data_IF_130613405268
#
_entry.id   IF_130613405268
#
_cell.length_a   1.000
_cell.length_b   1.000
_cell.length_c   1.000
_cell.angle_alpha   90.00
_cell.angle_beta   90.00
_cell.angle_gamma   90.00
#
_symmetry.space_group_name_H-M   'P 1'
#
loop_
_entity.id
_entity.type
_entity.pdbx_description
1 polymer ?
#
# COMPACT_ATOMS: atom_id res chain seq x y z
N UNK A 1 -7.09 -17.06 8.91
CA UNK A 1 -6.56 -17.02 7.25
C UNK A 1 -5.13 -16.98 7.17
N UNK A 2 -4.30 -17.34 6.59
CA UNK A 2 -2.72 -17.66 6.53
C UNK A 2 -2.50 -16.20 6.46
N UNK A 3 -2.51 -15.49 4.57
CA UNK A 3 -1.95 -14.38 4.60
C UNK A 3 -2.12 -13.37 5.43
N UNK A 4 -3.40 -12.88 6.09
CA UNK A 4 -3.77 -12.21 7.27
C UNK A 4 -2.21 -12.61 8.33
N UNK A 5 -2.81 -13.45 8.46
CA UNK A 5 -1.62 -13.65 9.40
C UNK A 5 -0.09 -13.21 9.23
N UNK A 6 0.19 -13.50 8.00
CA UNK A 6 1.16 -13.42 7.81
C UNK A 6 1.77 -11.77 7.69
N UNK A 7 0.22 -10.96 6.88
CA UNK A 7 0.67 -9.75 7.03
C UNK A 7 0.72 -8.86 8.58
N UNK A 8 -0.06 -9.14 9.26
CA UNK A 8 -0.28 -8.59 10.65
C UNK A 8 1.52 -8.82 11.23
N UNK A 9 1.72 -9.63 11.20
CA UNK A 9 3.43 -10.07 11.58
C UNK A 9 4.26 -9.22 10.78
N UNK A 10 3.81 -8.67 9.62
CA UNK A 10 5.18 -7.79 8.48
C UNK A 10 4.76 -6.45 9.48
N UNK A 11 3.47 -6.17 9.79
CA UNK A 11 3.21 -5.24 10.26
C UNK A 11 3.29 -5.18 11.94
N UNK A 12 3.32 -5.79 12.74
CA UNK A 12 4.36 -6.12 13.79
C UNK A 12 5.25 -5.81 13.98
N UNK A 13 6.32 -6.19 12.69
CA UNK A 13 7.99 -6.04 12.66
C UNK A 13 8.05 -4.80 12.12
N UNK A 14 7.17 -4.19 11.30
CA UNK A 14 7.47 -2.49 11.18
C UNK A 14 7.56 -1.54 12.08
N UNK A 15 6.34 -2.12 13.12
CA UNK A 15 6.08 -1.38 14.29
C UNK A 15 7.27 -1.39 14.95
N UNK A 16 7.96 -2.54 15.48
CA UNK A 16 8.70 -2.79 16.55
C UNK A 16 10.15 -2.15 15.87
N UNK A 17 10.55 -2.17 14.61
CA UNK A 17 11.00 -0.96 13.84
C UNK A 17 11.17 0.49 14.23
N UNK A 18 10.71 0.77 14.08
CA UNK A 18 10.23 2.05 14.61
C UNK A 18 10.26 2.53 15.93
N UNK A 19 9.41 1.46 16.38
CA UNK A 19 9.90 1.99 17.94
C UNK A 19 11.67 1.62 18.24
N UNK A 20 12.15 0.70 17.99
CA UNK A 20 13.58 0.48 18.10
C UNK A 20 14.22 1.65 18.11
N UNK A 21 14.33 2.00 16.67
CA UNK A 21 15.53 2.74 15.98
C UNK A 21 15.01 3.79 15.79
N UNK A 22 13.73 4.45 15.57
CA UNK A 22 13.16 5.34 15.71
C UNK A 22 12.81 6.35 14.39
N UNK A 23 13.11 4.94 13.73
CA UNK A 23 12.73 5.01 11.94
C UNK A 23 11.49 4.59 11.28
N UNK A 24 11.03 5.34 10.54
CA UNK A 24 9.77 4.68 10.48
C UNK A 24 9.78 4.07 8.98
N UNK A 25 9.55 2.89 9.19
CA UNK A 25 9.56 2.30 7.84
C UNK A 25 9.23 2.16 6.19
N UNK A 26 9.28 2.08 5.52
CA UNK A 26 8.70 1.82 3.78
C UNK A 26 8.09 0.78 3.69
N UNK A 27 7.29 0.50 3.22
CA UNK A 27 5.67 0.01 3.39
C UNK A 27 5.75 -1.08 1.63
N UNK A 28 6.63 -1.98 1.76
CA UNK A 28 6.21 -2.49 0.33
C UNK A 28 5.27 -3.41 0.49
N UNK A 29 4.18 -3.38 -0.52
CA UNK A 29 2.69 -4.16 -0.47
C UNK A 29 2.26 -4.74 -1.83
N UNK A 30 2.34 -6.11 -1.97
CA UNK A 30 2.17 -6.65 -3.26
C UNK A 30 0.79 -7.09 -3.03
N UNK A 31 -0.53 -6.37 -4.31
CA UNK A 31 -1.60 -6.73 -4.36
C UNK A 31 -2.59 -6.91 -2.97
N UNK A 32 -2.20 -6.39 -1.72
CA UNK A 32 -2.72 -6.78 -0.41
C UNK A 32 -4.24 -6.29 -0.27
N UNK A 33 -4.63 -5.31 -1.49
CA UNK A 33 -6.14 -5.09 -0.92
C UNK A 33 -7.19 -6.25 -1.53
N UNK A 34 -6.13 -7.16 -2.36
CA UNK A 34 -7.14 -8.44 -2.84
C UNK A 34 -8.12 -9.36 -1.81
N UNK A 35 -7.45 -9.29 -0.87
CA UNK A 35 -7.49 -10.11 0.55
C UNK A 35 -8.39 -9.89 1.52
N UNK A 36 -8.36 -8.53 1.79
CA UNK A 36 -8.88 -7.61 2.90
C UNK A 36 -10.36 -7.35 2.20
N UNK A 37 -11.55 -7.15 2.96
CA UNK A 37 -12.80 -6.58 2.40
C UNK A 37 -12.41 -5.22 2.84
N UNK A 38 -13.55 -4.49 2.58
CA UNK A 38 -13.62 -2.71 2.91
C UNK A 38 -13.16 -2.52 4.05
N UNK A 39 -13.38 -3.19 5.60
CA UNK A 39 -13.39 -2.81 6.42
C UNK A 39 -11.98 -2.78 6.89
N UNK A 40 -11.34 -4.09 6.17
CA UNK A 40 -10.05 -4.46 6.97
C UNK A 40 -9.30 -3.56 6.26
N UNK A 41 -9.39 -3.20 4.91
CA UNK A 41 -9.07 -2.41 3.79
C UNK A 41 -8.40 -0.89 4.63
N UNK A 42 -9.81 -0.21 5.59
CA UNK A 42 -9.50 0.74 5.96
C UNK A 42 -8.55 0.70 7.28
N UNK A 43 -8.63 -0.31 7.99
CA UNK A 43 -8.18 -1.00 8.81
C UNK A 43 -6.93 -0.73 8.60
N UNK A 44 -6.13 -1.02 7.85
CA UNK A 44 -4.90 -1.13 6.98
C UNK A 44 -4.06 0.18 6.37
N UNK A 45 -5.26 1.05 5.91
CA UNK A 45 -4.88 2.66 5.80
C UNK A 45 -4.36 3.18 6.45
N UNK A 46 -5.06 3.59 7.50
CA UNK A 46 -5.29 3.85 8.96
C UNK A 46 -3.91 3.37 9.48
N UNK A 47 -3.52 2.34 9.63
CA UNK A 47 -2.56 2.41 10.54
C UNK A 47 -1.48 2.34 9.80
N UNK A 48 -1.46 2.54 8.29
CA UNK A 48 0.10 3.11 7.53
C UNK A 48 0.35 4.36 7.91
N UNK A 49 -1.10 5.20 8.29
CA UNK A 49 -0.87 6.82 8.51
C UNK A 49 0.07 7.54 7.32
N UNK A 50 0.72 7.73 7.78
CA UNK A 50 1.64 8.80 6.82
C UNK A 50 3.25 8.22 6.56
N UNK A 51 3.10 6.83 6.80
CA UNK A 51 4.10 6.17 6.33
C UNK A 51 4.72 6.18 4.98
N UNK A 52 5.52 6.10 4.13
CA UNK A 52 6.11 5.92 2.67
C UNK A 52 5.64 4.21 2.63
N UNK A 53 4.53 4.30 1.80
CA UNK A 53 4.19 2.95 1.08
C UNK A 53 3.80 3.19 -0.35
N UNK A 54 4.14 1.33 -0.65
CA UNK A 54 4.11 1.09 -2.27
C UNK A 54 3.60 0.04 -2.46
N UNK A 55 2.22 0.15 -3.32
CA UNK A 55 1.47 -0.92 -2.89
C UNK A 55 0.80 -0.83 -4.40
N UNK A 56 1.03 -2.24 -4.53
CA UNK A 56 0.03 -2.90 -6.00
C UNK A 56 -1.34 -2.86 -5.70
N UNK A 57 -2.10 -2.60 -7.09
CA UNK A 57 -3.53 -3.23 -6.91
C UNK A 57 -4.14 -3.56 -8.35
N UNK A 58 -5.16 -4.30 -8.35
CA UNK A 58 -5.56 -4.37 -9.96
C UNK A 58 -6.64 -3.18 -10.12
N UNK A 59 -7.49 -2.93 -8.81
CA UNK A 59 -8.50 -2.35 -9.22
C UNK A 59 -8.21 -0.94 -8.24
N UNK A 60 -8.85 0.05 -9.45
CA UNK A 60 -8.81 1.88 -8.94
C UNK A 60 -9.53 2.26 -7.30
N UNK A 61 -10.17 1.08 -7.05
CA UNK A 61 -11.43 1.43 -6.06
C UNK A 61 -9.72 1.17 -4.83
N UNK A 62 -9.20 0.99 -4.41
CA UNK A 62 -8.45 1.01 -3.64
C UNK A 62 -7.24 1.77 -3.41
N UNK A 63 -7.35 2.82 -4.72
CA UNK A 63 -6.32 4.74 -4.65
C UNK A 63 -7.21 5.68 -3.63
N UNK A 64 -5.82 5.49 -2.91
CA UNK A 64 -6.34 6.91 -2.07
C UNK A 64 -6.36 8.20 -2.33
N UNK A 65 -6.91 9.35 -2.24
CA UNK A 65 -6.89 10.51 -2.95
C UNK A 65 -5.60 11.02 -2.87
N UNK A 66 -4.37 10.66 -1.54
CA UNK A 66 -3.46 11.08 -1.44
C UNK A 66 -1.97 10.31 -2.12
N UNK A 67 -2.26 9.42 -3.21
CA UNK A 67 -1.70 8.37 -3.88
C UNK A 67 -0.91 8.94 -4.93
N UNK A 68 -0.14 8.84 -5.60
CA UNK A 68 0.34 8.93 -6.68
C UNK A 68 0.04 7.67 -7.08
N UNK A 69 -0.50 7.15 -8.68
CA UNK A 69 -0.79 6.60 -9.14
C UNK A 69 -0.20 6.32 -10.20
N UNK A 70 0.45 5.18 -10.86
CA UNK A 70 1.27 4.43 -11.72
C UNK A 70 0.60 3.37 -12.39
N UNK A 71 -0.06 3.46 -13.58
CA UNK A 71 -0.50 2.82 -14.23
C UNK A 71 0.26 1.84 -15.44
N UNK A 72 0.58 0.61 -14.94
CA UNK A 72 0.90 -0.45 -15.40
C UNK A 72 0.17 -1.63 -16.59
N UNK A 73 0.61 -1.54 -17.65
CA UNK A 73 -0.10 -2.31 -18.71
C UNK A 73 0.91 -3.10 -19.64
N UNK A 74 0.84 -4.17 -19.78
CA UNK A 74 1.18 -5.35 -20.40
C UNK A 74 3.13 -5.22 -20.53
N UNK A 75 3.22 -4.51 -18.90
CA UNK A 75 4.89 -4.68 -18.84
C UNK A 75 5.18 -3.14 -18.95
N UNK A 76 4.56 -2.37 -19.60
CA UNK A 76 5.03 -0.59 -19.31
C UNK A 76 3.95 0.70 -18.85
N UNK A 77 4.34 1.13 -18.41
CA UNK A 77 4.01 2.43 -17.63
C UNK A 77 2.66 3.25 -18.90
N UNK A 78 1.73 3.35 -18.83
CA UNK A 78 0.63 3.88 -19.34
C UNK A 78 0.37 5.57 -18.98
N UNK A 79 0.23 5.49 -17.89
CA UNK A 79 0.12 6.78 -16.98
C UNK A 79 0.76 6.93 -16.19
N UNK A 80 0.67 7.93 -15.13
CA UNK A 80 1.41 8.65 -14.09
C UNK A 80 0.31 9.94 -13.85
N UNK A 81 -0.11 10.02 -12.80
CA UNK A 81 -1.05 11.06 -11.70
C UNK A 81 -0.58 11.03 -10.49
N UNK A 82 -0.32 12.11 -10.54
CA UNK A 82 0.25 13.22 -9.20
C UNK A 82 -1.30 13.47 -8.28
N UNK A 83 -1.76 13.01 -7.68
CA UNK A 83 -2.53 13.82 -6.99
C UNK A 83 -2.37 14.56 -5.81
N UNK A 84 -1.24 14.45 -5.22
CA UNK A 84 -0.85 15.04 -4.17
C UNK A 84 0.63 15.10 -3.61
N UNK A 85 0.84 16.14 -2.98
CA UNK A 85 2.50 15.89 -3.14
C UNK A 85 3.15 15.11 -1.49
N UNK A 86 2.27 14.58 -1.37
CA UNK A 86 2.53 13.26 -0.34
C UNK A 86 2.39 11.48 -1.10
N UNK A 87 3.84 11.33 -0.27
CA UNK A 87 4.51 9.82 -0.99
C UNK A 87 3.64 8.65 -0.76
N UNK A 88 2.49 8.83 -1.14
CA UNK A 88 2.20 7.27 -1.48
C UNK A 88 1.55 6.98 -2.72
N UNK A 89 2.15 5.95 -3.36
CA UNK A 89 2.55 5.59 -4.38
C UNK A 89 1.60 4.14 -4.37
N UNK A 90 0.62 4.47 -5.11
CA UNK A 90 -0.24 3.21 -5.90
C UNK A 90 0.68 2.87 -7.25
N UNK A 91 1.00 1.25 -7.33
CA UNK A 91 0.84 0.77 -8.65
C UNK A 91 -0.11 0.13 -9.25
N UNK A 92 -1.50 0.19 -10.29
CA UNK A 92 -2.39 -0.49 -10.26
C UNK A 92 -1.93 -1.14 -11.63
N UNK A 93 -2.18 -2.15 -11.90
CA UNK A 93 -2.14 -3.42 -13.06
C UNK A 93 -3.79 -3.49 -13.52
N UNK A 94 -3.86 -3.01 -15.06
CA UNK A 94 -4.95 -3.27 -15.61
C UNK A 94 -4.74 -4.05 -17.03
N UNK A 95 -5.59 -4.98 -16.78
CA UNK A 95 -5.71 -5.94 -18.41
C UNK A 95 -6.37 -5.21 -19.75
#
# INVERSE_FOLDING_TARGET
EFRLMILSLKLAEGEYIQQKFNETPVYLMDDVFSELDARKSRALIKFLGNAQTIYTATDKRFVTPEARVIIVKEGAIISSQNESTEIRELVAKTN
#
